data_IF_817517317985
#
_entry.id   IF_817517317985
#
_cell.length_a   1.000
_cell.length_b   1.000
_cell.length_c   1.000
_cell.angle_alpha   90.00
_cell.angle_beta   90.00
_cell.angle_gamma   90.00
#
_symmetry.space_group_name_H-M   'P 1'
#
loop_
_entity.id
_entity.type
_entity.pdbx_description
1 polymer ?
#
# COMPACT_ATOMS: atom_id res chain seq x y z
N UNK A 1 -12.13 -4.46 15.25
CA UNK A 1 -11.61 -4.58 13.71
C UNK A 1 -11.59 -5.56 13.45
N UNK A 2 -12.05 -5.68 12.15
CA UNK A 2 -11.09 -6.98 11.23
C UNK A 2 -9.94 -6.65 11.02
N UNK A 3 -8.69 -8.15 11.08
CA UNK A 3 -7.89 -7.41 10.61
C UNK A 3 -7.61 -6.85 9.08
N UNK A 4 -6.99 -5.91 8.70
CA UNK A 4 -6.86 -5.63 7.58
C UNK A 4 -5.78 -6.79 6.05
N UNK A 5 -6.70 -6.82 5.78
CA UNK A 5 -6.54 -8.40 4.35
C UNK A 5 -4.93 -7.38 3.68
N UNK A 6 -4.56 -6.80 3.71
CA UNK A 6 -3.36 -5.46 3.33
C UNK A 6 -3.02 -4.61 4.55
N UNK A 7 -1.26 -4.43 4.34
CA UNK A 7 -0.97 -3.39 5.23
C UNK A 7 -0.65 -2.15 4.89
N UNK A 8 -1.15 -1.20 4.80
CA UNK A 8 -0.74 -0.15 3.96
C UNK A 8 0.71 1.00 4.85
N UNK A 9 1.85 1.22 4.11
CA UNK A 9 1.93 2.54 4.62
C UNK A 9 2.48 4.06 3.35
N UNK A 10 1.72 4.62 4.45
CA UNK A 10 1.57 5.89 3.91
C UNK A 10 2.61 7.02 3.85
N UNK A 11 3.42 7.46 2.89
CA UNK A 11 4.67 8.14 3.12
C UNK A 11 3.94 9.67 2.41
N UNK A 12 4.42 10.67 2.92
CA UNK A 12 4.22 12.14 2.55
C UNK A 12 5.29 12.62 2.84
N UNK A 13 5.86 13.78 1.76
CA UNK A 13 6.55 14.51 1.41
C UNK A 13 8.16 13.98 1.19
N UNK A 14 7.91 12.51 1.27
CA UNK A 14 9.34 12.00 0.91
C UNK A 14 9.79 12.07 -0.84
N UNK A 15 10.81 12.28 -1.29
CA UNK A 15 11.43 12.07 -2.33
C UNK A 15 11.11 10.66 -2.74
N UNK A 16 11.77 10.22 -4.07
CA UNK A 16 11.70 8.88 -4.08
C UNK A 16 12.56 8.28 -3.77
N UNK A 17 13.75 8.52 -3.21
CA UNK A 17 15.01 8.31 -3.53
C UNK A 17 15.14 7.93 -1.83
N UNK A 18 14.40 8.46 -1.02
CA UNK A 18 13.68 8.39 0.43
C UNK A 18 12.81 7.65 0.45
N UNK A 19 12.15 7.38 -0.32
CA UNK A 19 10.93 6.28 -0.68
C UNK A 19 11.04 4.84 -0.94
N UNK A 20 12.12 4.29 -1.91
CA UNK A 20 12.33 3.54 -2.06
C UNK A 20 13.47 3.16 -0.72
N UNK A 21 14.49 3.97 -0.16
CA UNK A 21 15.20 3.71 1.27
C UNK A 21 14.39 3.09 2.17
N UNK A 22 13.29 3.42 2.37
CA UNK A 22 11.76 3.12 3.86
C UNK A 22 11.49 1.47 2.84
N UNK A 23 11.17 1.79 1.86
CA UNK A 23 10.36 0.27 1.37
C UNK A 23 11.51 -0.88 1.58
N UNK A 24 12.67 -0.60 1.53
CA UNK A 24 13.60 -1.54 1.46
C UNK A 24 13.86 -2.10 3.00
N UNK A 25 14.07 -0.92 3.78
CA UNK A 25 14.65 -1.47 5.60
C UNK A 25 12.84 -2.32 5.86
N UNK A 26 11.57 -1.61 5.31
CA UNK A 26 10.48 -2.05 5.76
C UNK A 26 10.41 -3.93 5.11
N UNK A 27 10.65 -4.23 4.01
CA UNK A 27 10.60 -5.36 3.74
C UNK A 27 11.65 -6.06 3.61
N UNK A 28 12.72 -5.64 4.90
CA UNK A 28 13.73 -6.69 5.58
C UNK A 28 13.50 -7.35 6.40
N UNK A 29 12.16 -6.26 7.31
CA UNK A 29 11.55 -6.46 8.62
C UNK A 29 10.61 -7.33 8.71
N UNK A 30 9.60 -7.20 7.70
CA UNK A 30 8.19 -8.02 7.73
C UNK A 30 8.21 -8.96 6.93
N UNK A 31 7.70 -10.25 7.50
CA UNK A 31 7.78 -11.59 7.02
C UNK A 31 6.72 -11.55 5.77
N UNK A 32 6.02 -11.17 5.51
CA UNK A 32 5.34 -11.12 4.16
C UNK A 32 5.23 -9.81 3.36
N UNK A 33 6.50 -9.04 2.97
CA UNK A 33 6.04 -8.07 1.55
C UNK A 33 5.26 -7.56 0.50
N UNK A 34 4.86 -8.97 0.53
CA UNK A 34 4.04 -9.12 -0.68
C UNK A 34 3.00 -8.26 -0.20
N UNK A 35 1.72 -8.44 1.15
CA UNK A 35 0.83 -8.22 1.50
C UNK A 35 1.11 -6.40 2.02
N UNK A 36 2.03 -5.58 1.68
CA UNK A 36 2.70 -4.52 1.78
C UNK A 36 2.24 -3.70 0.65
N UNK A 37 1.60 -2.80 1.13
CA UNK A 37 1.51 -1.36 -0.07
C UNK A 37 1.88 0.22 0.60
N UNK A 38 2.85 0.00 -0.32
CA UNK A 38 3.37 1.54 -0.59
C UNK A 38 2.77 2.76 -1.44
N UNK A 39 2.52 3.42 -0.67
CA UNK A 39 1.74 4.88 -1.08
C UNK A 39 2.35 6.27 -0.44
N UNK A 40 2.64 6.99 -1.80
CA UNK A 40 3.25 8.12 -2.07
C UNK A 40 2.01 9.21 -1.44
N UNK A 41 1.66 9.78 -0.62
CA UNK A 41 0.61 10.81 -0.67
C UNK A 41 0.97 11.61 -1.80
N UNK A 42 -0.33 12.33 -2.64
CA UNK A 42 -0.45 13.35 -3.48
C UNK A 42 -1.02 14.55 -2.75
N UNK A 43 -1.55 15.79 -3.50
CA UNK A 43 -2.41 17.01 -3.08
C UNK A 43 -3.37 16.35 -3.21
N UNK A 44 -3.95 15.25 -4.15
CA UNK A 44 -5.40 14.81 -4.15
C UNK A 44 -5.24 14.07 -3.16
N UNK A 45 -4.74 12.74 -2.92
CA UNK A 45 -5.10 11.93 -1.84
C UNK A 45 -5.20 12.71 -1.04
N UNK A 46 -4.76 13.72 -0.28
CA UNK A 46 -4.97 15.00 0.66
C UNK A 46 -6.22 14.85 1.22
N UNK A 47 -6.95 15.21 0.28
CA UNK A 47 -8.10 15.34 0.25
C UNK A 47 -9.58 14.59 0.48
N UNK A 48 -9.35 13.70 0.47
CA UNK A 48 -9.73 11.90 1.05
C UNK A 48 -9.70 11.72 2.50
N UNK A 49 -10.91 11.29 2.65
CA UNK A 49 -11.12 10.29 3.59
C UNK A 49 -10.06 9.45 3.39
N UNK A 50 -9.53 9.50 4.92
CA UNK A 50 -8.03 7.85 4.64
C UNK A 50 -9.19 6.67 4.63
N UNK A 51 -10.27 6.27 4.94
CA UNK A 51 -11.16 5.33 4.77
C UNK A 51 -11.01 4.88 2.74
N UNK A 52 -11.53 5.71 2.54
CA UNK A 52 -11.55 5.85 1.09
C UNK A 52 -10.37 5.75 0.42
N UNK A 53 -9.23 6.46 0.78
CA UNK A 53 -7.99 5.80 0.43
C UNK A 53 -7.55 4.94 0.34
N UNK A 54 -6.92 4.29 1.38
CA UNK A 54 -6.80 2.74 1.29
C UNK A 54 -8.04 2.06 0.71
N UNK A 55 -8.78 1.83 0.43
CA UNK A 55 -9.94 1.05 0.03
C UNK A 55 -9.12 0.81 -1.39
N UNK A 56 -9.03 2.46 -2.54
CA UNK A 56 -8.81 2.58 -3.47
C UNK A 56 -6.98 2.06 -3.61
N UNK A 57 -6.54 2.23 -2.66
CA UNK A 57 -4.94 1.71 -2.64
C UNK A 57 -4.55 0.05 -2.86
N UNK A 58 -6.20 -0.79 -1.85
CA UNK A 58 -5.97 -2.03 -1.72
C UNK A 58 -6.36 -2.30 -3.63
N UNK A 59 -7.89 -1.75 -4.15
CA UNK A 59 -8.06 -2.07 -5.44
C UNK A 59 -7.00 -1.90 -6.03
N UNK A 60 -5.74 -0.87 -6.15
CA UNK A 60 -5.27 -0.82 -7.10
C UNK A 60 -3.73 -1.84 -6.89
N UNK A 61 -3.36 -1.96 -5.34
CA UNK A 61 -2.50 -3.35 -5.73
C UNK A 61 -2.94 -4.67 -5.90
N UNK A 62 -4.22 -4.54 -5.65
CA UNK A 62 -4.66 -6.46 -5.95
C UNK A 62 -4.70 -6.68 -7.51
N UNK A 63 -5.23 -5.41 -8.49
CA UNK A 63 -4.99 -5.37 -10.07
C UNK A 63 -3.44 -5.41 -9.93
N UNK A 64 -2.37 -4.50 -9.40
CA UNK A 64 -1.09 -4.94 -9.93
C UNK A 64 -0.21 -6.24 -9.99
N UNK A 65 -1.34 -7.08 -8.69
CA UNK A 65 -0.23 -8.50 -8.04
C UNK A 65 -1.57 -9.51 -8.66
N UNK A 66 -2.32 -9.10 -9.69
CA UNK A 66 -3.11 -10.46 -10.62
C UNK A 66 -3.56 -11.42 -9.13
N UNK A 67 -3.93 -10.47 -7.31
CA UNK A 67 -4.20 -11.17 -6.95
C UNK A 67 -5.94 -11.64 -6.74
N UNK A 68 -6.55 -10.99 -7.95
CA UNK A 68 -7.94 -11.28 -8.27
C UNK A 68 -8.39 -12.43 -8.95
N UNK A 69 -7.41 -13.17 -9.53
CA UNK A 69 -7.37 -14.35 -10.84
C UNK A 69 -7.63 -15.72 -9.66
N UNK A 70 -6.80 -15.57 -8.45
CA UNK A 70 -6.36 -16.88 -7.57
C UNK A 70 -7.82 -17.10 -6.87
N UNK A 71 -8.37 -16.37 -6.22
CA UNK A 71 -9.76 -16.27 -5.23
C UNK A 71 -11.33 -16.99 -5.62
N UNK A 72 -11.36 -17.25 -7.30
CA UNK A 72 -12.44 -17.86 -7.77
C UNK A 72 -12.18 -19.22 -8.34
N UNK A 73 -12.53 -20.68 -7.92
CA UNK A 73 -12.49 -21.32 -7.59
C UNK A 73 -13.37 -22.05 -8.94
#
# INVERSE_FOLDING_TARGET
MKDPQFKTILMHGFTHEEALAVMRAVKQTLQEPRRLIFALSTPQSLQKKLEDLLRELEAEHRAMTGQEERENP
#
